data_IF_143997168740
#
_entry.id   IF_143997168740
#
_cell.length_a   1.000
_cell.length_b   1.000
_cell.length_c   1.000
_cell.angle_alpha   90.00
_cell.angle_beta   90.00
_cell.angle_gamma   90.00
#
_symmetry.space_group_name_H-M   'P 1'
#
loop_
_entity.id
_entity.type
_entity.pdbx_description
1 polymer ?
#
# COMPACT_ATOMS: atom_id res chain seq x y z
N UNK A 1 -11.97 23.40 12.95
CA UNK A 1 -11.27 23.45 14.28
C UNK A 1 -9.71 23.42 13.61
N UNK A 2 -9.24 23.63 15.17
CA UNK A 2 -7.30 23.48 14.78
C UNK A 2 -6.98 22.57 15.34
N UNK A 3 -6.42 21.80 13.98
CA UNK A 3 -5.91 20.45 13.78
C UNK A 3 -4.24 20.92 14.85
N UNK A 4 -3.88 20.09 15.14
CA UNK A 4 -2.01 19.82 15.86
C UNK A 4 -1.65 18.84 15.12
N UNK A 5 -1.87 18.00 14.23
CA UNK A 5 -0.96 16.66 13.49
C UNK A 5 -2.00 16.51 13.03
N UNK A 6 -1.85 15.86 11.28
CA UNK A 6 -2.08 15.13 10.96
C UNK A 6 -1.49 13.25 11.04
N UNK A 7 -1.98 12.39 10.23
CA UNK A 7 -1.55 11.45 11.19
C UNK A 7 -2.41 10.08 9.57
N UNK A 8 -0.90 10.17 8.35
CA UNK A 8 -1.05 8.95 7.36
C UNK A 8 -0.56 7.56 7.42
N UNK A 9 -1.31 5.93 7.51
CA UNK A 9 -0.50 5.41 6.87
C UNK A 9 -0.58 5.05 5.68
N UNK A 10 -0.66 6.08 4.73
CA UNK A 10 -0.44 4.99 3.74
C UNK A 10 -0.43 6.30 2.93
N UNK A 11 0.47 6.46 1.88
CA UNK A 11 0.71 7.56 0.35
C UNK A 11 -0.86 7.84 -0.45
N UNK A 12 -1.65 6.73 -0.01
CA UNK A 12 -3.45 7.20 -1.32
C UNK A 12 -3.92 8.44 -0.17
N UNK A 13 -3.80 8.60 0.96
CA UNK A 13 -4.51 9.97 1.64
C UNK A 13 -3.94 10.68 1.06
N UNK A 14 -2.24 11.01 0.94
CA UNK A 14 -1.81 12.22 0.28
C UNK A 14 -3.06 13.31 -0.56
N UNK A 15 -3.47 13.03 -1.41
CA UNK A 15 -4.32 13.86 -2.23
C UNK A 15 -5.35 14.13 -1.48
N UNK A 16 -6.26 13.61 -0.61
CA UNK A 16 -6.94 14.12 0.30
C UNK A 16 -6.36 15.07 1.13
N UNK A 17 -5.28 15.15 1.98
CA UNK A 17 -4.53 15.76 2.98
C UNK A 17 -4.36 17.29 2.45
N UNK A 18 -3.62 16.55 0.57
CA UNK A 18 -3.34 18.41 -0.16
C UNK A 18 -4.31 18.97 -0.62
N UNK A 19 -5.50 18.63 -0.62
CA UNK A 19 -6.99 18.98 -0.88
C UNK A 19 -7.35 20.01 0.49
N UNK A 20 -7.22 19.58 1.40
CA UNK A 20 -7.33 19.98 2.70
C UNK A 20 -7.55 21.25 2.72
N UNK A 21 -7.84 22.70 3.71
CA UNK A 21 -7.46 23.67 3.83
C UNK A 21 -6.78 23.61 5.27
N UNK A 22 -5.72 22.93 4.91
CA UNK A 22 -4.72 22.71 6.02
C UNK A 22 -3.25 23.73 5.58
N UNK A 23 -3.08 24.06 7.26
CA UNK A 23 -1.41 24.69 6.65
C UNK A 23 -0.45 23.77 6.71
N UNK A 24 0.24 24.38 5.66
CA UNK A 24 1.59 23.34 4.82
C UNK A 24 3.00 23.21 6.28
N UNK A 25 2.66 24.01 7.04
CA UNK A 25 3.64 23.75 8.23
C UNK A 25 3.24 23.02 9.39
N UNK A 26 1.56 22.41 9.36
CA UNK A 26 0.99 21.14 10.18
C UNK A 26 1.80 20.36 10.15
N UNK A 27 2.19 19.74 11.36
CA UNK A 27 3.32 18.33 11.61
C UNK A 27 2.38 17.33 10.95
N UNK A 28 3.02 16.44 10.03
CA UNK A 28 2.37 15.28 9.41
C UNK A 28 3.46 13.90 9.92
N UNK A 29 2.65 12.52 10.46
CA UNK A 29 3.72 12.07 11.04
C UNK A 29 3.16 10.54 10.40
N UNK A 30 3.96 9.85 9.56
CA UNK A 30 2.83 9.11 8.59
C UNK A 30 4.26 7.57 9.32
N UNK A 31 3.46 6.50 8.67
CA UNK A 31 3.97 4.71 9.00
C UNK A 31 5.31 4.97 8.36
N UNK A 32 5.38 5.13 7.13
CA UNK A 32 6.97 4.90 6.45
C UNK A 32 7.45 5.88 5.20
N UNK A 33 8.49 6.53 4.95
CA UNK A 33 9.16 7.26 4.38
C UNK A 33 8.64 7.30 3.00
N UNK A 34 8.07 6.64 2.16
CA UNK A 34 7.33 6.55 0.97
C UNK A 34 5.91 7.44 1.27
N UNK A 35 5.48 7.12 2.44
CA UNK A 35 4.13 8.05 2.69
C UNK A 35 4.67 9.37 3.10
N UNK A 36 5.58 9.70 3.79
CA UNK A 36 6.34 10.46 4.26
C UNK A 36 7.22 11.44 2.63
N UNK A 37 7.49 10.61 2.38
CA UNK A 37 8.45 11.74 0.95
C UNK A 37 6.85 12.08 -0.07
N UNK A 38 5.68 11.54 -0.23
CA UNK A 38 4.85 11.69 -0.94
C UNK A 38 3.94 12.77 -0.30
N UNK A 39 4.24 13.31 0.69
CA UNK A 39 3.60 14.36 2.15
C UNK A 39 4.17 15.79 1.91
N UNK A 40 5.44 15.45 1.21
CA UNK A 40 6.67 16.34 1.51
C UNK A 40 6.40 16.94 -0.12
N UNK A 41 6.59 15.66 -0.89
CA UNK A 41 6.11 16.43 -2.53
C UNK A 41 5.02 16.99 -2.50
N UNK A 42 3.83 16.70 -1.81
CA UNK A 42 2.87 17.52 -1.49
C UNK A 42 2.59 19.07 -0.96
N UNK A 43 4.06 19.10 -0.45
CA UNK A 43 4.74 20.71 -0.15
C UNK A 43 4.34 20.91 1.56
N UNK A 44 4.45 20.06 2.36
CA UNK A 44 4.02 19.96 3.80
C UNK A 44 5.61 20.35 4.26
N UNK A 45 6.03 20.76 5.20
CA UNK A 45 7.59 20.84 5.58
C UNK A 45 7.36 20.10 6.85
N UNK A 46 6.82 20.06 7.78
CA UNK A 46 6.84 19.29 8.85
C UNK A 46 6.39 17.82 8.80
N UNK A 47 7.50 16.84 8.45
CA UNK A 47 6.91 15.43 7.91
C UNK A 47 7.59 14.27 8.95
N UNK A 48 7.42 13.68 9.57
CA UNK A 48 8.43 12.92 10.65
C UNK A 48 7.53 11.31 9.92
N UNK A 49 8.50 10.42 9.55
CA UNK A 49 8.02 9.10 9.29
C UNK A 49 8.83 8.30 10.70
N UNK A 50 7.34 7.17 10.95
CA UNK A 50 8.08 6.37 11.83
C UNK A 50 8.67 4.96 11.93
N UNK A 51 8.70 5.08 10.15
CA UNK A 51 9.60 3.90 9.44
C UNK A 51 8.99 2.62 10.38
N UNK A 52 7.50 2.18 9.79
CA UNK A 52 7.50 1.40 10.50
C UNK A 52 5.55 0.64 10.59
N UNK A 53 5.21 0.05 10.95
CA UNK A 53 3.72 -0.11 11.25
C UNK A 53 3.17 0.91 11.94
N UNK A 54 1.67 1.11 12.24
CA UNK A 54 0.62 1.79 13.01
C UNK A 54 1.01 2.08 14.01
N UNK A 55 1.43 0.66 14.86
CA UNK A 55 1.81 0.45 16.62
C UNK A 55 3.44 1.43 16.56
N UNK A 56 4.38 1.51 15.25
CA UNK A 56 5.30 2.47 15.25
C UNK A 56 4.80 4.15 15.26
N UNK A 57 4.01 4.45 14.36
CA UNK A 57 3.18 5.65 14.15
C UNK A 57 2.29 6.24 15.72
N UNK A 58 2.15 5.11 16.36
CA UNK A 58 1.26 5.88 17.87
C UNK A 58 2.32 5.62 18.36
N UNK A 59 3.49 4.79 18.72
CA UNK A 59 4.60 5.46 19.45
C UNK A 59 5.75 6.98 18.96
N UNK A 60 5.31 7.07 18.35
CA UNK A 60 6.32 8.17 17.61
C UNK A 60 5.48 9.61 17.69
N UNK A 61 4.02 9.42 17.94
CA UNK A 61 2.45 10.32 18.42
C UNK A 61 3.16 10.59 19.91
N UNK A 62 3.18 9.44 20.53
CA UNK A 62 3.38 9.51 21.86
C UNK A 62 4.37 9.96 22.17
N UNK A 63 5.87 10.54 21.64
CA UNK A 63 7.14 10.88 21.59
C UNK A 63 7.40 12.32 21.95
N UNK A 64 6.28 12.44 20.57
CA UNK A 64 6.09 13.81 20.41
C UNK A 64 5.17 15.05 20.10
N UNK A 65 3.82 14.44 20.70
CA UNK A 65 3.34 15.25 21.20
C UNK A 65 2.43 14.64 22.89
N UNK A 66 1.95 15.85 23.51
CA UNK A 66 1.10 15.29 24.68
C UNK A 66 -0.33 15.51 24.02
N UNK A 67 -1.51 14.56 24.78
CA UNK A 67 -2.96 14.57 24.99
C UNK A 67 -3.33 16.34 24.88
N UNK A 68 -2.66 16.90 25.92
CA UNK A 68 -3.30 18.55 25.94
C UNK A 68 -3.22 18.73 25.16
N UNK A 69 -2.22 18.77 24.19
CA UNK A 69 -1.85 20.07 22.77
C UNK A 69 -3.24 20.14 21.52
N UNK A 70 -4.11 19.21 21.78
CA UNK A 70 -5.30 19.00 20.77
C UNK A 70 -5.63 17.97 19.89
N UNK A 71 -6.42 17.95 18.98
CA UNK A 71 -7.22 17.19 18.17
C UNK A 71 -6.23 16.76 17.25
N UNK A 72 -6.16 15.64 17.02
CA UNK A 72 -5.31 14.97 15.95
C UNK A 72 -5.86 14.24 14.52
N UNK A 73 -5.54 14.61 13.71
CA UNK A 73 -6.43 14.70 11.69
C UNK A 73 -5.93 13.22 11.78
N UNK A 74 -6.31 11.60 11.41
CA UNK A 74 -6.19 10.49 11.22
C UNK A 74 -6.82 10.28 9.58
N UNK A 75 -6.14 10.41 8.61
CA UNK A 75 -6.55 10.62 7.55
C UNK A 75 -6.47 8.60 6.79
N UNK A 76 -7.53 8.47 6.79
CA UNK A 76 -7.69 6.77 6.73
C UNK A 76 -8.34 6.06 4.98
N UNK A 77 -7.89 5.25 5.28
CA UNK A 77 -8.56 4.43 4.00
C UNK A 77 -9.71 3.82 4.76
N UNK A 78 -11.09 3.75 4.04
CA UNK A 78 -12.35 2.97 4.68
C UNK A 78 -12.13 1.36 5.19
N UNK A 79 -10.89 0.45 4.86
CA UNK A 79 -10.50 -0.50 5.11
C UNK A 79 -9.45 -0.92 5.55
N UNK A 80 -9.20 -0.16 6.99
CA UNK A 80 -7.24 -0.49 7.74
C UNK A 80 -7.70 -1.62 8.47
N UNK A 81 -6.46 -2.31 8.89
CA UNK A 81 -5.91 -3.14 9.35
C UNK A 81 -5.51 -2.28 11.17
N UNK A 82 -6.94 -2.76 12.14
CA UNK A 82 -6.54 -1.93 13.76
C UNK A 82 -7.41 -0.37 13.64
N UNK A 83 -7.21 -0.19 14.66
CA UNK A 83 -7.83 1.32 14.66
C UNK A 83 -6.69 1.97 15.71
N UNK A 84 -6.28 2.96 14.42
CA UNK A 84 -5.02 3.95 15.51
C UNK A 84 -5.42 4.60 16.29
N UNK A 85 -6.81 5.33 16.03
CA UNK A 85 -7.61 6.41 16.89
C UNK A 85 -8.04 5.33 18.22
N UNK A 86 -8.80 4.61 18.24
CA UNK A 86 -8.74 4.09 19.27
C UNK A 86 -7.38 3.51 20.28
N UNK A 87 -6.27 3.42 19.90
CA UNK A 87 -4.93 3.18 20.67
C UNK A 87 -4.82 4.52 20.71
N UNK A 88 -5.08 5.70 20.32
CA UNK A 88 -4.25 6.82 20.59
C UNK A 88 -5.42 7.28 21.77
N UNK A 89 -6.72 7.29 21.58
CA UNK A 89 -7.67 7.21 23.00
C UNK A 89 -7.30 6.86 23.80
N UNK A 90 -7.03 5.37 23.94
CA UNK A 90 -6.65 4.94 25.17
C UNK A 90 -5.72 5.70 26.50
N UNK A 91 -4.59 6.87 25.23
CA UNK A 91 -3.51 7.06 25.88
C UNK A 91 -3.32 8.63 25.77
N UNK A 92 -5.43 8.79 25.88
CA UNK A 92 -5.77 10.08 26.67
C UNK A 92 -5.55 11.27 24.62
N UNK A 93 -5.11 10.81 23.95
CA UNK A 93 -5.39 11.44 22.55
C UNK A 93 -7.16 11.34 21.96
N UNK A 94 -7.51 13.12 21.41
CA UNK A 94 -8.17 13.24 20.87
C UNK A 94 -8.00 13.00 19.18
N UNK A 95 -7.90 11.55 18.40
CA UNK A 95 -7.46 11.03 17.34
C UNK A 95 -8.93 11.13 16.82
N UNK A 96 -9.83 11.89 15.58
CA UNK A 96 -10.25 11.95 14.61
C UNK A 96 -9.99 11.13 13.37
N UNK A 97 -10.49 10.09 13.08
CA UNK A 97 -10.50 9.61 11.61
C UNK A 97 -11.73 9.82 10.52
N UNK A 98 -10.68 9.96 9.43
CA UNK A 98 -11.94 10.23 8.34
C UNK A 98 -11.26 9.48 7.58
N UNK A 99 -12.14 9.02 6.58
CA UNK A 99 -12.17 8.05 5.75
C UNK A 99 -12.03 8.67 4.20
N UNK A 100 -11.01 8.73 3.88
CA UNK A 100 -10.53 9.81 2.85
C UNK A 100 -10.36 8.68 1.22
N UNK A 101 -10.01 7.53 1.43
CA UNK A 101 -10.11 6.68 0.02
C UNK A 101 -10.79 5.51 0.27
N UNK A 102 -10.76 4.12 -0.81
CA UNK A 102 -11.68 3.09 -0.21
C UNK A 102 -10.40 2.47 -1.65
N UNK A 103 -9.87 1.23 -1.03
CA UNK A 103 -9.62 0.18 -1.74
C UNK A 103 -10.44 -0.83 -2.80
N UNK A 104 -11.06 -0.57 -4.06
CA UNK A 104 -11.74 -1.19 -4.76
C UNK A 104 -11.34 -1.84 -5.59
N UNK A 105 -11.98 -3.61 -5.43
CA UNK A 105 -11.20 -4.38 -6.48
C UNK A 105 -11.33 -4.22 -7.78
N UNK A 106 -10.62 -4.37 -9.11
CA UNK A 106 -10.91 -4.07 -10.38
C UNK A 106 -12.51 -5.15 -10.87
N UNK A 107 -13.10 -4.72 -11.53
CA UNK A 107 -14.21 -5.74 -11.99
C UNK A 107 -13.71 -6.75 -13.65
N UNK A 108 -12.60 -6.00 -14.17
CA UNK A 108 -11.80 -7.24 -15.43
C UNK A 108 -10.52 -6.60 -15.05
N UNK A 109 -9.78 -7.19 -16.44
CA UNK A 109 -8.49 -6.76 -16.67
C UNK A 109 -8.64 -5.62 -17.84
N UNK A 110 -7.86 -4.77 -17.31
CA UNK A 110 -7.70 -3.46 -18.00
C UNK A 110 -7.55 -4.00 -19.36
N UNK A 111 -8.19 -3.25 -20.36
CA UNK A 111 -8.16 -3.77 -22.05
C UNK A 111 -6.60 -3.94 -22.59
N UNK A 112 -5.56 -2.76 -22.09
CA UNK A 112 -4.18 -2.80 -22.50
C UNK A 112 -3.75 -4.20 -22.04
N UNK A 113 -4.01 -4.56 -20.77
CA UNK A 113 -3.57 -5.76 -19.89
C UNK A 113 -3.64 -6.96 -21.13
N UNK A 114 -5.46 -7.17 -21.36
CA UNK A 114 -6.03 -8.12 -22.58
C UNK A 114 -4.78 -8.50 -23.47
N UNK A 115 -5.03 -7.20 -24.29
CA UNK A 115 -4.03 -7.44 -25.30
C UNK A 115 -2.40 -7.75 -25.35
N UNK A 116 -1.52 -7.03 -24.10
CA UNK A 116 -0.81 -7.20 -24.24
C UNK A 116 -0.50 -9.10 -23.81
N UNK A 117 -1.37 -9.75 -22.94
CA UNK A 117 -1.29 -11.18 -23.05
C UNK A 117 -1.79 -11.66 -24.14
N UNK A 118 -2.75 -11.46 -25.07
CA UNK A 118 -2.76 -11.66 -26.31
C UNK A 118 -1.85 -12.04 -27.06
N UNK A 119 -1.08 -10.83 -27.05
CA UNK A 119 0.17 -10.77 -27.69
C UNK A 119 1.27 -11.20 -27.48
N UNK A 120 1.25 -11.80 -26.17
CA UNK A 120 2.55 -12.23 -25.49
C UNK A 120 3.58 -11.35 -24.78
N UNK A 121 3.07 -9.82 -25.20
CA UNK A 121 3.99 -8.82 -24.96
C UNK A 121 4.62 -8.61 -23.23
N UNK A 122 3.79 -9.31 -22.61
CA UNK A 122 4.14 -9.67 -20.88
C UNK A 122 5.31 -10.76 -20.57
N UNK A 123 5.81 -10.79 -19.65
CA UNK A 123 6.80 -11.38 -18.89
C UNK A 123 7.03 -12.36 -17.60
N UNK A 124 6.07 -11.18 -17.26
CA UNK A 124 6.16 -11.80 -15.68
C UNK A 124 4.61 -10.68 -14.87
N UNK A 125 3.93 -11.07 -13.80
CA UNK A 125 3.39 -10.80 -13.05
C UNK A 125 4.00 -10.62 -11.46
N UNK A 126 3.87 -9.38 -11.36
CA UNK A 126 4.26 -8.76 -9.95
C UNK A 126 2.83 -9.16 -8.81
N UNK A 127 3.64 -9.65 -7.43
CA UNK A 127 2.41 -9.30 -6.42
C UNK A 127 3.14 -9.51 -5.41
N UNK A 128 2.67 -7.91 -4.85
CA UNK A 128 3.17 -7.24 -3.34
C UNK A 128 2.00 -7.66 -2.31
N UNK A 129 0.94 -7.83 -2.70
CA UNK A 129 -0.02 -8.57 -1.41
C UNK A 129 -1.28 -9.94 -1.95
N UNK A 130 -1.21 -10.29 -1.06
CA UNK A 130 -2.46 -11.34 -1.07
C UNK A 130 -3.43 -10.96 -2.05
N UNK A 131 -4.31 -9.89 -1.54
CA UNK A 131 -5.34 -9.76 -2.10
C UNK A 131 -5.07 -9.26 -3.59
N UNK A 132 -4.22 -8.72 -4.07
CA UNK A 132 -3.81 -8.29 -5.52
C UNK A 132 -3.47 -9.68 -5.95
N UNK A 133 -3.19 -10.80 -5.64
CA UNK A 133 -2.80 -12.16 -6.17
C UNK A 133 -4.65 -12.54 -6.68
N UNK A 134 -5.13 -13.01 -5.02
CA UNK A 134 -6.62 -13.34 -5.44
C UNK A 134 -7.24 -12.35 -6.11
N UNK A 135 -7.59 -11.44 -6.19
CA UNK A 135 -8.40 -10.46 -7.41
C UNK A 135 -7.80 -10.64 -9.05
N UNK A 136 -6.48 -10.61 -9.08
CA UNK A 136 -5.82 -11.29 -10.37
C UNK A 136 -6.23 -12.46 -10.64
N UNK A 137 -5.73 -13.22 -9.76
CA UNK A 137 -6.25 -14.66 -10.23
C UNK A 137 -8.06 -14.76 -10.46
N UNK A 138 -8.82 -14.18 -9.82
CA UNK A 138 -10.33 -14.03 -10.27
C UNK A 138 -10.77 -13.71 -11.56
N UNK A 139 -9.94 -12.84 -12.08
CA UNK A 139 -10.09 -11.58 -13.24
C UNK A 139 -9.67 -12.28 -14.59
N UNK A 140 -8.46 -13.32 -14.28
CA UNK A 140 -8.00 -13.65 -15.28
C UNK A 140 -8.94 -15.42 -15.49
N UNK A 141 -9.00 -16.07 -14.41
CA UNK A 141 -10.43 -16.83 -15.09
C UNK A 141 -11.82 -16.41 -15.09
N UNK A 142 -11.91 -15.44 -14.88
CA UNK A 142 -13.16 -14.71 -15.35
C UNK A 142 -13.13 -14.50 -16.88
N UNK A 143 -11.92 -14.01 -17.15
CA UNK A 143 -11.42 -13.47 -18.75
C UNK A 143 -11.33 -14.41 -19.24
N UNK A 144 -11.16 -16.18 -19.14
CA UNK A 144 -10.76 -17.14 -19.81
C UNK A 144 -9.38 -16.90 -20.53
N UNK A 145 -8.10 -16.31 -19.46
CA UNK A 145 -6.98 -16.08 -19.84
C UNK A 145 -6.13 -16.76 -19.10
N UNK A 146 -6.31 -17.91 -18.63
CA UNK A 146 -5.75 -18.94 -17.48
C UNK A 146 -4.75 -18.83 -18.65
N UNK A 147 -4.92 -19.83 -19.77
CA UNK A 147 -3.80 -20.35 -20.77
C UNK A 147 -2.63 -19.69 -21.24
N UNK A 148 -3.12 -18.29 -20.98
CA UNK A 148 -1.74 -16.95 -21.54
C UNK A 148 -1.15 -17.07 -20.27
N UNK A 149 -1.66 -16.98 -18.90
CA UNK A 149 -0.77 -16.93 -18.06
C UNK A 149 0.65 -17.89 -17.36
N UNK A 150 0.76 -19.23 -18.54
CA UNK A 150 1.50 -20.31 -18.51
C UNK A 150 2.60 -19.45 -18.89
N UNK A 151 2.57 -18.77 -19.85
CA UNK A 151 3.94 -18.36 -20.37
C UNK A 151 4.95 -16.88 -19.55
N UNK A 152 3.99 -16.62 -18.67
CA UNK A 152 4.56 -15.72 -17.66
C UNK A 152 4.85 -16.55 -16.86
N UNK A 153 6.25 -15.22 -15.77
CA UNK A 153 6.21 -15.88 -14.44
C UNK A 153 5.75 -15.01 -13.35
N UNK A 154 5.18 -15.55 -12.27
CA UNK A 154 4.79 -14.94 -11.22
C UNK A 154 5.94 -15.01 -10.14
N UNK A 155 6.13 -13.41 -9.57
CA UNK A 155 7.10 -13.23 -9.09
C UNK A 155 6.07 -12.88 -7.68
N UNK A 156 5.88 -13.06 -6.52
CA UNK A 156 5.37 -12.96 -5.17
C UNK A 156 6.48 -12.50 -4.37
N UNK A 157 6.00 -11.66 -3.12
CA UNK A 157 6.33 -10.94 -2.05
C UNK A 157 6.65 -11.88 -1.23
N UNK A 158 5.93 -12.88 -1.26
CA UNK A 158 6.05 -13.71 0.23
C UNK A 158 5.05 -15.04 -0.24
N UNK A 159 5.87 -16.19 0.60
CA UNK A 159 5.08 -17.65 0.10
C UNK A 159 3.78 -17.73 0.38
N UNK A 160 2.84 -16.90 0.71
CA UNK A 160 1.63 -16.93 1.48
C UNK A 160 1.24 -15.97 0.30
N UNK A 161 1.68 -15.19 -0.71
CA UNK A 161 1.29 -14.70 -2.08
C UNK A 161 1.22 -15.69 -3.08
N UNK A 162 2.38 -16.77 -2.82
CA UNK A 162 2.87 -17.67 -3.75
C UNK A 162 2.02 -18.98 -3.64
N UNK A 163 1.01 -19.26 -2.69
CA UNK A 163 0.26 -19.91 -2.77
C UNK A 163 -1.01 -19.57 -3.48
N UNK A 164 -1.47 -18.52 -3.32
CA UNK A 164 -2.45 -18.09 -4.26
C UNK A 164 -2.71 -17.99 -5.35
N UNK A 165 -1.15 -17.83 -5.96
CA UNK A 165 -1.00 -17.33 -7.13
C UNK A 165 -0.67 -19.20 -7.77
N UNK A 166 -0.03 -19.61 -7.22
CA UNK A 166 -0.20 -21.52 -7.10
C UNK A 166 -1.68 -21.91 -7.93
N UNK A 167 -2.67 -21.22 -8.06
CA UNK A 167 -4.06 -21.35 -8.24
C UNK A 167 -4.06 -21.28 -9.89
N UNK A 168 -3.24 -20.86 -10.73
CA UNK A 168 -3.12 -20.67 -11.73
C UNK A 168 -1.61 -21.19 -12.19
N UNK A 169 -1.55 -21.96 -13.23
CA UNK A 169 -0.48 -22.31 -14.45
C UNK A 169 0.60 -21.07 -14.75
N UNK A 170 1.44 -21.18 -14.31
CA UNK A 170 2.70 -20.35 -14.72
C UNK A 170 3.88 -20.84 -15.25
N UNK A 171 4.47 -20.43 -16.16
CA UNK A 171 5.92 -20.90 -16.70
C UNK A 171 7.00 -20.76 -15.53
N UNK A 172 7.35 -19.84 -13.99
CA UNK A 172 7.50 -20.25 -12.94
C UNK A 172 7.05 -19.38 -12.09
N UNK A 173 6.79 -20.31 -10.85
CA UNK A 173 6.31 -19.27 -9.60
C UNK A 173 7.74 -19.27 -8.75
N UNK A 174 7.63 -18.09 -8.21
CA UNK A 174 9.23 -17.41 -8.06
C UNK A 174 8.46 -16.90 -6.74
N UNK A 175 9.20 -16.85 -5.77
CA UNK A 175 8.82 -16.49 -4.06
C UNK A 175 10.29 -15.02 -3.99
N UNK A 176 10.28 -13.89 -3.80
CA UNK A 176 11.95 -12.81 -3.45
C UNK A 176 11.84 -13.23 -1.85
N UNK A 177 13.20 -13.32 -2.28
CA UNK A 177 14.25 -13.36 -0.82
C UNK A 177 13.76 -12.95 0.32
N UNK A 178 13.11 -11.77 0.50
CA UNK A 178 12.64 -11.05 1.20
C UNK A 178 11.45 -10.40 1.27
N UNK A 179 10.52 -10.37 1.95
CA UNK A 179 9.59 -9.12 2.28
C UNK A 179 9.50 -7.64 1.66
N UNK A 180 10.27 -7.59 0.86
CA UNK A 180 10.98 -5.91 0.92
C UNK A 180 10.90 -5.33 -0.84
N UNK A 181 10.23 -4.30 -1.08
CA UNK A 181 10.37 -3.67 -2.65
C UNK A 181 11.62 -3.80 -3.27
N UNK A 182 12.97 -3.64 -2.74
CA UNK A 182 14.27 -3.90 -3.09
C UNK A 182 14.25 -5.91 -3.54
N UNK A 183 14.23 -6.53 -2.22
CA UNK A 183 14.53 -7.88 -3.06
C UNK A 183 13.21 -8.22 -4.18
N UNK A 184 12.12 -7.46 -4.22
CA UNK A 184 10.94 -8.14 -5.34
C UNK A 184 11.45 -7.56 -6.89
N UNK A 185 12.37 -5.87 -6.49
CA UNK A 185 13.36 -5.61 -7.93
C UNK A 185 14.26 -6.66 -8.30
N UNK A 186 14.80 -6.81 -7.35
CA UNK A 186 15.87 -7.52 -7.89
C UNK A 186 15.57 -9.34 -8.39
N UNK A 187 14.59 -10.07 -7.68
CA UNK A 187 13.67 -10.63 -8.05
C UNK A 187 12.93 -10.98 -9.30
N UNK A 188 12.68 -9.94 -10.24
CA UNK A 188 12.31 -9.71 -10.94
C UNK A 188 13.18 -9.56 -11.99
N UNK A 189 14.73 -8.44 -11.84
CA UNK A 189 15.90 -8.53 -12.71
C UNK A 189 16.15 -9.38 -12.82
N UNK A 190 16.61 -10.64 -12.13
CA UNK A 190 17.14 -11.63 -12.24
C UNK A 190 16.57 -12.65 -12.96
N UNK A 191 14.63 -12.66 -13.22
CA UNK A 191 13.87 -13.75 -14.08
C UNK A 191 14.10 -13.19 -14.97
N UNK A 192 14.29 -12.03 -15.60
CA UNK A 192 14.00 -11.71 -16.65
C UNK A 192 15.81 -12.00 -17.71
N UNK A 193 16.55 -11.78 -17.06
CA UNK A 193 18.25 -12.21 -17.46
C UNK A 193 18.00 -13.33 -17.30
N UNK A 194 17.11 -14.87 -17.32
CA UNK A 194 17.20 -16.13 -17.23
C UNK A 194 16.35 -16.57 -18.47
N UNK A 195 15.78 -15.40 -19.29
CA UNK A 195 15.21 -15.60 -20.32
C UNK A 195 15.75 -15.51 -21.83
#
# INVERSE_FOLDING_TARGET
>A
DEWRAALLTSANAVPALAAAPLARDLPVYTVGDSTAAAVRAAGFTDTVSADGDANALAALVRRARAPADGPLLYLAGAEVAGDLAAQLGQDGFTARRVDVYRMVAARALAPATVTALADGALSAAAFMSRRAAEVFVNLVTAAAATGKIARLDAVCLSPQIAEVAATLTWRRLITASAPTRAAMIATLAAANRER
#
